data_IF_461551454880
#
_entry.id   IF_461551454880
#
_cell.length_a   1.000
_cell.length_b   1.000
_cell.length_c   1.000
_cell.angle_alpha   90.00
_cell.angle_beta   90.00
_cell.angle_gamma   90.00
#
_symmetry.space_group_name_H-M   'P 1'
#
loop_
_entity.id
_entity.type
_entity.pdbx_description
1 polymer ?
#
# COMPACT_ATOMS: atom_id res chain seq x y z
N UNK A 1 12.42 -0.90 -14.86
CA UNK A 1 11.24 -1.23 -14.62
C UNK A 1 10.25 -0.78 -13.13
N UNK A 2 9.40 -0.03 -13.55
CA UNK A 2 9.04 0.79 -12.12
C UNK A 2 8.09 -0.11 -12.35
N UNK A 3 8.78 -1.33 -11.31
CA UNK A 3 8.06 -2.25 -10.30
C UNK A 3 6.66 -1.35 -9.26
N UNK A 4 5.42 -1.08 -9.55
CA UNK A 4 4.57 -0.30 -8.83
C UNK A 4 4.43 -1.49 -7.45
N UNK A 5 4.76 -1.67 -6.12
CA UNK A 5 4.56 -2.34 -5.38
C UNK A 5 3.44 -1.44 -4.28
N UNK A 6 2.37 -2.15 -4.04
CA UNK A 6 0.94 -2.19 -3.01
C UNK A 6 1.33 -2.98 -1.71
N UNK A 7 1.96 -2.31 -0.47
CA UNK A 7 2.40 -2.89 0.78
C UNK A 7 0.84 -2.84 1.68
N UNK A 8 0.37 -4.06 1.76
CA UNK A 8 -1.04 -4.08 2.02
C UNK A 8 -0.84 -5.34 3.87
N UNK A 9 -1.84 -5.00 4.56
CA UNK A 9 -1.88 -6.16 5.59
C UNK A 9 -2.76 -7.48 5.22
N UNK A 10 -3.87 -7.12 4.86
CA UNK A 10 -4.78 -7.76 4.45
C UNK A 10 -5.77 -7.47 3.23
N UNK A 11 -5.99 -7.88 2.06
CA UNK A 11 -7.52 -7.74 1.65
C UNK A 11 -8.83 -8.30 2.08
N UNK A 12 -8.97 -8.96 3.11
CA UNK A 12 -9.50 -10.00 3.18
C UNK A 12 -10.37 -9.43 4.75
N UNK A 13 -9.21 -8.74 5.57
CA UNK A 13 -9.44 -8.48 7.15
C UNK A 13 -9.28 -7.06 7.37
N UNK A 14 -8.76 -5.89 6.47
CA UNK A 14 -8.72 -5.12 6.34
C UNK A 14 -9.11 -4.38 5.74
N UNK A 15 -9.77 -3.35 5.92
CA UNK A 15 -10.87 -2.71 5.17
C UNK A 15 -10.13 -1.02 4.45
N UNK A 16 -8.80 -1.01 4.70
CA UNK A 16 -8.12 0.10 4.08
C UNK A 16 -7.30 -0.68 3.04
N UNK A 17 -6.52 -1.60 3.69
CA UNK A 17 -5.80 -2.54 2.87
C UNK A 17 -6.52 -2.60 1.41
N UNK A 18 -7.90 -3.04 1.82
CA UNK A 18 -8.58 -3.69 0.72
C UNK A 18 -9.00 -2.46 -0.28
N UNK A 19 -9.68 -1.46 -0.18
CA UNK A 19 -9.72 0.23 -1.01
C UNK A 19 -8.20 0.43 -0.84
N UNK A 20 -6.85 0.48 -1.04
CA UNK A 20 -5.90 0.45 -1.55
C UNK A 20 -5.82 -0.20 -3.05
N UNK A 21 -6.07 -1.62 -2.47
CA UNK A 21 -5.53 -2.19 -4.13
C UNK A 21 -7.01 -2.56 -4.56
N UNK A 22 -8.03 -2.26 -4.53
CA UNK A 22 -9.61 -2.09 -5.64
C UNK A 22 -8.53 -0.44 -6.38
N UNK A 23 -8.67 0.33 -5.27
CA UNK A 23 -8.38 1.75 -6.29
C UNK A 23 -6.97 1.39 -7.55
N UNK A 24 -5.83 0.53 -6.94
CA UNK A 24 -4.96 0.53 -8.14
C UNK A 24 -5.56 -0.56 -9.31
N UNK A 25 -6.12 -1.98 -8.93
CA UNK A 25 -7.10 -2.42 -9.79
C UNK A 25 -7.60 -1.52 -11.20
N UNK A 26 -8.96 -0.49 -10.17
CA UNK A 26 -9.54 -0.02 -10.86
C UNK A 26 -8.55 1.22 -11.84
N UNK A 27 -7.70 1.86 -11.47
CA UNK A 27 -6.59 2.76 -12.06
C UNK A 27 -6.41 1.62 -12.96
N UNK A 28 -6.38 0.37 -13.67
CA UNK A 28 -4.83 -0.37 -14.14
C UNK A 28 -3.88 -0.47 -14.16
N UNK A 29 -3.35 -0.08 -13.01
CA UNK A 29 -1.99 -0.19 -12.64
C UNK A 29 -1.52 -2.19 -12.53
N UNK A 30 -0.72 -2.01 -13.03
CA UNK A 30 0.37 -3.32 -12.91
C UNK A 30 1.24 -3.29 -11.74
N UNK A 31 0.91 -4.02 -10.48
CA UNK A 31 1.89 -4.00 -9.25
C UNK A 31 1.82 -5.00 -8.60
N UNK A 32 2.86 -5.38 -7.64
CA UNK A 32 2.83 -6.71 -6.75
C UNK A 32 2.36 -6.18 -5.52
N UNK A 33 1.85 -7.29 -5.09
CA UNK A 33 1.85 -6.86 -3.65
C UNK A 33 2.44 -7.56 -2.56
N UNK A 34 2.43 -6.96 -1.75
CA UNK A 34 3.73 -7.37 -0.67
C UNK A 34 2.93 -7.06 0.89
N UNK A 35 2.75 -8.21 1.52
CA UNK A 35 2.15 -8.79 2.66
C UNK A 35 2.48 -8.16 3.82
N UNK A 36 2.56 -7.84 4.70
CA UNK A 36 3.22 -7.23 6.02
C UNK A 36 2.54 -7.92 7.47
N UNK A 37 2.97 -9.10 8.01
CA UNK A 37 2.04 -9.68 9.32
C UNK A 37 2.25 -8.89 10.20
N UNK A 38 0.29 -9.07 10.64
CA UNK A 38 0.14 -7.96 11.76
C UNK A 38 0.61 -8.74 13.14
N UNK A 39 0.38 -9.91 13.17
CA UNK A 39 0.36 -10.72 14.00
C UNK A 39 1.62 -11.60 15.12
N UNK A 40 3.28 -11.22 14.47
CA UNK A 40 3.99 -11.49 15.05
C UNK A 40 4.86 -10.79 16.00
N UNK A 41 5.24 -11.28 16.75
CA UNK A 41 5.97 -10.72 17.88
C UNK A 41 7.43 -10.15 17.26
N UNK A 42 7.58 -8.42 17.65
CA UNK A 42 8.54 -8.20 16.67
C UNK A 42 8.38 -7.07 15.31
N UNK A 43 7.34 -7.99 14.44
CA UNK A 43 7.09 -7.01 13.11
C UNK A 43 6.52 -5.38 13.67
N UNK A 44 5.99 -4.88 14.35
CA UNK A 44 5.48 -3.81 14.67
C UNK A 44 6.92 -2.69 14.52
N UNK A 45 8.52 -3.11 15.14
CA UNK A 45 9.64 -2.50 14.99
C UNK A 45 10.04 -2.42 13.63
N UNK A 46 9.51 -3.55 12.91
CA UNK A 46 10.28 -3.39 11.04
C UNK A 46 8.77 -2.47 10.64
N UNK A 47 7.94 -2.24 10.58
CA UNK A 47 7.02 -1.88 10.39
C UNK A 47 7.00 -0.11 10.98
N UNK A 48 7.54 -0.03 11.85
CA UNK A 48 7.79 1.56 12.22
C UNK A 48 9.21 2.25 11.29
N UNK A 49 9.66 1.57 11.23
CA UNK A 49 11.31 1.47 9.94
C UNK A 49 10.28 1.47 8.65
N UNK A 50 9.64 0.88 8.52
CA UNK A 50 8.91 1.23 6.78
C UNK A 50 7.98 2.17 6.91
N UNK A 51 7.50 2.93 7.62
CA UNK A 51 6.66 4.02 7.86
C UNK A 51 6.53 4.58 9.20
N UNK A 52 6.68 6.08 9.59
CA UNK A 52 6.74 6.26 10.45
C UNK A 52 4.95 6.36 11.16
N UNK A 53 4.03 6.08 10.54
CA UNK A 53 2.63 6.34 10.92
C UNK A 53 2.33 4.33 11.42
N UNK A 54 2.70 3.44 10.69
CA UNK A 54 2.56 2.55 10.62
C UNK A 54 1.01 1.92 10.34
N UNK A 55 0.89 2.55 9.22
CA UNK A 55 -0.22 2.60 8.66
C UNK A 55 -0.16 2.12 7.11
N UNK A 56 -0.72 0.42 6.55
CA UNK A 56 -0.69 0.28 5.49
C UNK A 56 -2.11 0.64 5.10
N UNK A 57 -2.58 0.80 4.02
CA UNK A 57 -1.45 1.02 2.56
C UNK A 57 -0.42 1.57 2.44
N UNK A 58 0.03 0.63 1.75
CA UNK A 58 1.18 2.29 0.76
C UNK A 58 1.81 1.85 -0.46
N UNK A 59 1.15 2.46 -1.48
CA UNK A 59 2.07 2.62 -3.02
C UNK A 59 3.34 3.28 -3.15
N UNK A 60 4.07 2.36 -3.56
CA UNK A 60 5.12 2.36 -4.07
C UNK A 60 5.46 2.08 -5.84
N UNK A 61 5.50 3.56 -6.24
CA UNK A 61 5.44 3.56 -8.05
C UNK A 61 6.46 4.81 -8.68
N UNK A 62 6.97 4.52 -9.61
CA UNK A 62 8.27 5.41 -9.82
C UNK A 62 9.00 6.53 -8.99
N UNK A 63 9.53 5.80 -7.83
CA UNK A 63 10.06 6.62 -6.94
C UNK A 63 9.76 7.62 -5.85
N UNK A 64 8.23 7.36 -6.05
CA UNK A 64 7.03 8.08 -5.18
C UNK A 64 6.60 6.99 -4.18
N UNK A 65 6.70 7.31 -2.76
CA UNK A 65 5.88 6.64 -1.81
C UNK A 65 4.48 7.08 -1.10
N UNK A 66 3.42 6.82 -1.38
CA UNK A 66 2.30 7.56 -0.93
C UNK A 66 1.55 6.41 0.06
N UNK A 67 0.70 6.99 0.90
CA UNK A 67 0.19 6.48 1.90
C UNK A 67 -0.94 7.15 2.10
N UNK A 68 -2.25 6.62 3.11
CA UNK A 68 -3.40 6.45 2.64
C UNK A 68 -4.40 6.09 1.70
N UNK A 69 -5.60 5.77 1.74
CA UNK A 69 -6.10 5.20 0.36
C UNK A 69 -6.51 6.72 -0.01
N UNK A 70 -7.02 8.13 0.50
CA UNK A 70 -7.17 9.45 -0.24
C UNK A 70 -6.35 9.65 -1.21
N UNK A 71 -4.99 9.76 -0.60
CA UNK A 71 -3.74 10.36 -1.23
C UNK A 71 -3.42 9.12 -2.50
N UNK A 72 -3.64 8.04 -2.30
CA UNK A 72 -3.11 6.66 -3.52
C UNK A 72 -4.80 7.22 -3.91
N UNK A 73 -5.39 7.56 -4.16
CA UNK A 73 -6.63 7.56 -5.20
C UNK A 73 -6.37 9.05 -5.75
N UNK A 74 -6.17 9.89 -4.79
CA UNK A 74 -5.58 11.33 -5.47
C UNK A 74 -4.11 10.77 -6.53
N UNK A 75 -3.32 10.34 -6.24
CA UNK A 75 -2.35 9.90 -6.88
C UNK A 75 -2.31 9.32 -8.24
N UNK A 76 -3.15 8.10 -8.08
CA UNK A 76 -3.58 7.56 -9.48
C UNK A 76 -4.49 8.53 -10.22
N UNK A 77 -5.37 9.09 -9.57
CA UNK A 77 -6.09 10.30 -10.79
C UNK A 77 -5.68 10.55 -11.29
N UNK A 78 -4.14 11.10 -10.69
CA UNK A 78 -3.39 12.53 -11.67
C UNK A 78 -2.40 11.60 -12.57
N UNK A 79 -2.14 10.44 -11.92
CA UNK A 79 -1.29 9.47 -12.94
C UNK A 79 -2.07 8.50 -14.24
N UNK A 80 -2.80 8.22 -13.95
CA UNK A 80 -3.72 7.38 -15.23
C UNK A 80 -5.10 7.85 -15.32
#
# INVERSE_FOLDING_TARGET
MPQAILTISSRNYSSWSLRGWLLCKLAGLDLTEETVPIDAPGQRAELLLLSPSVLVPRLTHEGASVWDTLAIAEYLSETF
#
